data_IF_515029163727
#
_entry.id   IF_515029163727
#
_cell.length_a   1.000
_cell.length_b   1.000
_cell.length_c   1.000
_cell.angle_alpha   90.00
_cell.angle_beta   90.00
_cell.angle_gamma   90.00
#
_symmetry.space_group_name_H-M   'P 1'
#
loop_
_entity.id
_entity.type
_entity.pdbx_description
1 polymer ?
#
# COMPACT_ATOMS: atom_id res chain seq x y z
N UNK A 1 16.09 1.16 -7.55
CA UNK A 1 16.45 -0.28 -7.47
C UNK A 1 16.99 -0.57 -8.64
N UNK A 2 17.99 -0.96 -9.13
CA UNK A 2 18.91 -1.86 -10.07
C UNK A 2 18.47 -3.14 -10.28
N UNK A 3 17.84 -3.10 -11.36
CA UNK A 3 17.43 -4.76 -11.60
C UNK A 3 18.99 -5.33 -12.30
N UNK A 4 19.06 -6.52 -11.27
CA UNK A 4 21.08 -6.96 -11.98
C UNK A 4 20.19 -8.25 -13.07
N UNK A 5 21.22 -8.50 -14.43
CA UNK A 5 21.52 -9.69 -14.82
C UNK A 5 21.32 -10.59 -14.20
N UNK A 6 20.24 -11.29 -14.64
CA UNK A 6 20.29 -12.47 -14.14
C UNK A 6 21.12 -13.88 -14.03
N UNK A 7 21.19 -15.01 -13.38
CA UNK A 7 22.89 -15.77 -13.36
C UNK A 7 22.55 -16.05 -14.64
N UNK A 8 23.91 -17.20 -14.67
CA UNK A 8 23.84 -17.77 -15.68
C UNK A 8 23.32 -19.13 -15.64
N UNK A 9 22.64 -19.28 -14.96
CA UNK A 9 21.75 -20.60 -14.43
C UNK A 9 20.36 -20.44 -14.96
N UNK A 10 20.24 -19.19 -14.82
CA UNK A 10 18.72 -18.81 -15.82
C UNK A 10 18.25 -19.67 -16.52
N UNK A 11 19.43 -19.57 -17.53
CA UNK A 11 19.04 -20.50 -19.02
C UNK A 11 18.69 -21.82 -18.65
N UNK A 12 19.07 -22.66 -17.40
CA UNK A 12 18.74 -24.06 -17.53
C UNK A 12 18.01 -24.20 -16.94
N UNK A 13 17.14 -23.35 -16.23
CA UNK A 13 15.78 -23.94 -15.99
C UNK A 13 14.57 -24.29 -17.17
N UNK A 14 14.06 -25.41 -17.34
CA UNK A 14 12.92 -25.82 -17.86
C UNK A 14 12.07 -24.72 -17.36
N UNK A 15 11.34 -23.88 -18.24
CA UNK A 15 9.88 -23.45 -17.55
C UNK A 15 9.04 -24.46 -17.85
N UNK A 16 8.46 -24.53 -16.62
CA UNK A 16 7.15 -25.53 -16.20
C UNK A 16 5.80 -24.92 -16.42
N UNK A 17 5.09 -25.19 -17.30
CA UNK A 17 3.77 -24.83 -17.31
C UNK A 17 3.05 -25.15 -15.85
N UNK A 18 2.88 -23.96 -15.51
CA UNK A 18 2.01 -23.64 -14.15
C UNK A 18 0.79 -23.88 -14.83
N UNK A 19 0.44 -25.03 -14.75
CA UNK A 19 -1.20 -24.84 -15.39
C UNK A 19 -1.63 -24.61 -14.13
N UNK A 20 -1.86 -23.17 -13.42
CA UNK A 20 -2.82 -22.96 -12.62
C UNK A 20 -4.40 -23.66 -12.36
N UNK A 21 -4.24 -24.92 -11.57
CA UNK A 21 -5.34 -25.43 -11.12
C UNK A 21 -6.39 -24.32 -11.00
N UNK A 22 -7.07 -23.53 -11.58
CA UNK A 22 -7.93 -22.48 -11.52
C UNK A 22 -9.14 -22.87 -10.73
N UNK A 23 -8.61 -22.63 -9.58
CA UNK A 23 -9.57 -22.84 -8.40
C UNK A 23 -10.63 -21.47 -9.14
N UNK A 24 -12.10 -21.95 -8.88
CA UNK A 24 -13.26 -21.81 -9.29
C UNK A 24 -13.62 -20.04 -8.66
N UNK A 25 -13.11 -19.23 -7.84
CA UNK A 25 -12.74 -18.07 -7.30
C UNK A 25 -11.30 -17.22 -7.45
N UNK A 26 -11.04 -16.94 -8.24
CA UNK A 26 -9.51 -16.60 -9.21
C UNK A 26 -9.54 -14.75 -8.35
N UNK A 27 -9.00 -14.63 -7.14
CA UNK A 27 -9.14 -12.96 -6.62
C UNK A 27 -7.41 -12.96 -7.00
N UNK A 28 -7.39 -11.27 -7.28
CA UNK A 28 -6.36 -10.63 -7.17
C UNK A 28 -5.70 -10.42 -6.17
N UNK A 29 -4.51 -10.84 -5.62
CA UNK A 29 -4.41 -10.14 -4.15
C UNK A 29 -3.15 -8.70 -4.58
N UNK A 30 -3.61 -7.69 -4.22
CA UNK A 30 -2.86 -6.31 -3.74
C UNK A 30 -2.07 -5.96 -2.99
N UNK A 31 -0.88 -5.57 -2.60
CA UNK A 31 0.06 -5.07 -1.63
C UNK A 31 -0.85 -3.86 -1.19
N UNK A 32 -1.40 -3.85 0.17
CA UNK A 32 -2.16 -2.47 0.65
C UNK A 32 -0.66 -1.33 0.68
N UNK A 33 0.91 -1.74 1.01
CA UNK A 33 1.48 -0.79 1.19
C UNK A 33 2.22 -0.45 -0.01
N UNK A 34 2.06 -0.86 -1.15
CA UNK A 34 2.37 -1.02 -2.58
C UNK A 34 0.98 -0.07 -3.11
N UNK A 35 -0.15 -0.25 -2.77
CA UNK A 35 -1.43 0.59 -3.19
C UNK A 35 -1.32 2.55 -2.89
N UNK A 36 -0.87 1.99 -1.70
CA UNK A 36 -0.58 3.57 -0.77
C UNK A 36 -0.07 4.67 -1.31
N UNK A 37 1.18 4.28 -1.69
CA UNK A 37 2.16 4.96 -2.84
C UNK A 37 1.67 5.04 -4.08
N UNK A 38 0.88 3.80 -4.50
CA UNK A 38 0.70 4.34 -6.00
C UNK A 38 -0.39 5.03 -6.67
N UNK A 39 -1.53 5.21 -6.00
CA UNK A 39 -3.14 6.07 -6.13
C UNK A 39 -1.87 7.53 -5.96
N UNK A 40 -2.14 8.26 -6.73
CA UNK A 40 -1.51 9.94 -6.33
C UNK A 40 -2.27 10.52 -6.14
N UNK A 41 -2.58 11.33 -4.84
CA UNK A 41 -3.62 12.48 -4.62
C UNK A 41 -3.38 13.68 -5.62
N UNK A 42 -4.51 14.14 -5.74
CA UNK A 42 -4.59 14.95 -6.83
C UNK A 42 -4.75 16.62 -5.60
N UNK A 43 -4.55 17.70 -6.22
CA UNK A 43 -4.66 18.97 -5.43
C UNK A 43 -6.30 19.14 -5.29
N UNK A 44 -6.72 20.07 -4.16
CA UNK A 44 -8.10 20.08 -3.72
C UNK A 44 -9.29 18.84 -4.02
N UNK A 45 -8.51 17.97 -3.80
CA UNK A 45 -9.09 16.36 -3.58
C UNK A 45 -9.67 16.40 -2.02
N UNK A 46 -10.72 15.73 -1.50
CA UNK A 46 -10.80 15.55 0.02
C UNK A 46 -10.57 14.28 0.26
N UNK A 47 -10.56 13.64 1.63
CA UNK A 47 -10.11 12.48 1.93
C UNK A 47 -10.73 11.13 1.25
N UNK A 48 -12.34 11.64 1.11
CA UNK A 48 -13.24 10.93 0.87
C UNK A 48 -13.05 10.59 -0.68
N UNK A 49 -13.18 11.42 -1.65
CA UNK A 49 -12.70 10.98 -2.75
C UNK A 49 -11.48 10.95 -3.14
N UNK A 50 -10.15 11.18 -2.53
CA UNK A 50 -9.28 10.33 -2.80
C UNK A 50 -9.38 8.74 -2.13
N UNK A 51 -10.21 8.65 -0.86
CA UNK A 51 -10.41 7.14 -0.84
C UNK A 51 -11.02 6.24 -1.87
N UNK A 52 -12.45 7.07 -2.79
CA UNK A 52 -12.86 6.19 -3.61
C UNK A 52 -11.65 6.41 -5.02
N UNK A 53 -11.10 7.47 -4.63
CA UNK A 53 -10.08 7.23 -6.36
C UNK A 53 -9.00 5.81 -6.12
N UNK A 54 -8.69 5.61 -4.53
CA UNK A 54 -8.24 3.57 -4.41
C UNK A 54 -8.98 2.66 -4.95
N UNK A 55 -10.28 2.72 -4.99
CA UNK A 55 -11.38 1.80 -5.38
C UNK A 55 -11.29 1.67 -6.95
N UNK A 56 -11.33 2.74 -7.57
CA UNK A 56 -11.10 3.42 -9.10
C UNK A 56 -10.02 2.72 -9.66
N UNK A 57 -8.86 2.74 -8.86
CA UNK A 57 -7.41 2.35 -9.47
C UNK A 57 -7.60 0.49 -9.54
N UNK A 58 -8.09 0.18 -8.37
CA UNK A 58 -8.63 -1.25 -8.26
C UNK A 58 -9.33 -1.82 -9.32
N UNK A 59 -10.45 -1.41 -9.38
CA UNK A 59 -11.01 -1.75 -10.27
C UNK A 59 -10.89 -1.58 -11.83
N UNK A 60 -10.03 -0.59 -12.56
CA UNK A 60 -9.03 -0.56 -13.65
C UNK A 60 -8.15 -0.95 -13.77
N UNK A 61 -7.61 -1.41 -13.13
CA UNK A 61 -5.77 -1.80 -13.28
C UNK A 61 -6.32 -3.82 -13.04
N UNK A 62 -7.16 -3.88 -12.18
CA UNK A 62 -6.97 -5.69 -11.33
C UNK A 62 -8.40 -6.32 -11.69
N UNK A 63 -9.58 -5.17 -11.95
CA UNK A 63 -11.39 -5.36 -12.48
C UNK A 63 -11.46 -5.88 -11.17
N UNK A 64 -12.90 -6.35 -10.89
CA UNK A 64 -13.57 -6.28 -9.36
C UNK A 64 -13.71 -7.71 -8.34
N UNK A 65 -12.65 -8.63 -8.74
CA UNK A 65 -12.08 -9.63 -8.10
C UNK A 65 -10.97 -9.44 -7.29
N UNK A 66 -10.39 -8.66 -6.32
CA UNK A 66 -9.34 -7.92 -5.72
C UNK A 66 -9.86 -8.31 -4.53
N UNK A 67 -8.64 -8.52 -3.59
CA UNK A 67 -8.44 -8.82 -2.13
C UNK A 67 -7.23 -7.54 -1.99
N UNK A 68 -7.57 -6.79 -1.04
CA UNK A 68 -6.24 -5.55 -0.57
C UNK A 68 -5.37 -6.42 0.41
N UNK A 69 -4.39 -6.49 0.47
CA UNK A 69 -3.96 -6.86 2.43
C UNK A 69 -3.01 -5.70 2.50
N UNK A 70 -3.71 -4.96 3.94
CA UNK A 70 -2.69 -4.14 4.72
C UNK A 70 -2.02 -4.71 5.29
N UNK A 71 -1.13 -5.13 5.02
CA UNK A 71 0.19 -5.58 6.05
C UNK A 71 0.71 -4.65 7.17
N UNK A 72 -0.02 -5.01 8.27
CA UNK A 72 0.84 -4.00 9.92
C UNK A 72 1.60 -4.51 10.11
N UNK A 73 2.90 -4.45 10.47
CA UNK A 73 4.18 -4.98 11.88
C UNK A 73 2.93 -4.91 13.01
N UNK A 74 2.98 -6.17 13.63
CA UNK A 74 1.98 -5.67 15.17
C UNK A 74 3.26 -4.48 15.37
N UNK A 75 2.41 -3.60 16.64
CA UNK A 75 3.45 -2.75 17.39
C UNK A 75 3.74 -2.97 18.20
N UNK A 76 4.45 -4.42 18.48
CA UNK A 76 4.15 -4.95 19.80
C UNK A 76 5.45 -6.42 18.97
N UNK A 77 5.96 -6.08 18.00
CA UNK A 77 6.99 -6.86 17.01
C UNK A 77 8.67 -6.06 17.64
N UNK A 78 8.99 -6.50 18.89
CA UNK A 78 9.99 -6.64 19.96
C UNK A 78 10.99 -6.21 19.32
N UNK A 79 11.58 -4.66 19.08
CA UNK A 79 12.05 -3.69 18.44
C UNK A 79 13.47 -4.26 17.71
N UNK A 80 13.86 -5.41 17.70
CA UNK A 80 15.01 -6.28 17.31
C UNK A 80 15.35 -6.45 15.95
N UNK A 81 14.60 -6.23 14.95
CA UNK A 81 14.80 -6.41 13.66
C UNK A 81 14.82 -4.49 13.28
N UNK A 82 15.95 -5.31 11.93
CA UNK A 82 16.40 -4.07 10.83
C UNK A 82 15.26 -3.16 10.59
N UNK A 83 14.28 -4.02 10.29
CA UNK A 83 12.79 -3.48 9.85
C UNK A 83 12.30 -2.89 10.82
N UNK A 84 12.28 -2.50 11.92
CA UNK A 84 11.42 -1.80 12.83
C UNK A 84 12.38 -0.85 13.35
N UNK A 85 14.07 -0.66 13.14
CA UNK A 85 14.82 0.12 13.49
C UNK A 85 14.52 1.27 12.11
N UNK A 86 14.46 0.78 10.91
CA UNK A 86 14.44 1.66 9.73
C UNK A 86 13.55 2.09 9.67
N UNK A 87 12.18 1.44 9.72
CA UNK A 87 11.09 2.31 10.12
C UNK A 87 10.60 3.31 11.08
N UNK A 88 11.51 3.08 12.36
CA UNK A 88 11.22 4.17 13.25
C UNK A 88 12.19 5.38 12.77
N UNK A 89 13.65 4.99 12.09
CA UNK A 89 14.17 6.04 11.41
C UNK A 89 13.50 6.90 10.64
N UNK A 90 12.79 6.29 9.86
CA UNK A 90 11.99 7.43 8.77
C UNK A 90 10.96 7.73 9.37
N UNK A 91 10.29 7.47 10.49
CA UNK A 91 9.27 8.52 11.04
C UNK A 91 9.39 8.93 11.55
N UNK A 92 10.72 9.54 12.62
CA UNK A 92 11.19 9.98 13.64
C UNK A 92 11.77 11.10 12.17
N UNK A 93 12.40 10.85 11.23
CA UNK A 93 12.85 12.36 9.91
C UNK A 93 11.86 12.76 9.23
N UNK A 94 10.58 11.97 8.70
CA UNK A 94 9.32 12.73 7.83
C UNK A 94 8.25 12.84 8.41
N UNK A 95 7.87 12.06 9.99
CA UNK A 95 6.70 12.23 10.47
C UNK A 95 6.11 13.71 10.43
N UNK A 96 4.92 14.12 9.53
CA UNK A 96 4.13 15.12 9.98
C UNK A 96 3.50 14.96 11.23
N UNK A 97 2.77 15.64 11.99
CA UNK A 97 1.62 15.96 12.98
C UNK A 97 0.55 14.81 12.77
N UNK A 98 -0.14 14.66 14.13
CA UNK A 98 -1.19 14.19 13.77
C UNK A 98 -2.16 14.49 13.10
N UNK A 99 -3.12 14.30 11.63
CA UNK A 99 -4.21 14.88 11.54
C UNK A 99 -5.23 13.85 11.72
N UNK A 100 -6.03 15.33 12.48
CA UNK A 100 -7.75 14.70 12.56
C UNK A 100 -8.51 15.17 11.14
N UNK A 101 -8.89 14.18 10.58
CA UNK A 101 -9.70 14.70 9.49
C UNK A 101 -11.16 13.54 9.56
N UNK A 102 -12.15 14.03 8.45
CA UNK A 102 -13.12 13.48 8.01
C UNK A 102 -13.00 13.17 6.56
N UNK A 103 -14.10 12.34 5.93
CA UNK A 103 -13.99 12.47 4.27
C UNK A 103 -14.17 13.97 3.46
N UNK A 104 -14.80 14.98 4.13
CA UNK A 104 -14.99 16.12 3.39
C UNK A 104 -13.16 16.89 3.82
N UNK A 105 -12.50 16.36 4.55
CA UNK A 105 -11.57 17.23 4.42
C UNK A 105 -10.21 16.83 3.82
N UNK A 106 -9.87 18.25 3.38
CA UNK A 106 -9.04 18.09 2.24
C UNK A 106 -7.43 18.11 3.07
N UNK A 107 -6.08 17.12 2.29
CA UNK A 107 -5.35 17.37 2.61
C UNK A 107 -4.70 18.48 2.90
N UNK A 108 -3.92 19.19 3.70
CA UNK A 108 -3.08 20.30 3.70
C UNK A 108 -1.56 20.24 3.48
N UNK A 109 -1.07 19.18 3.65
CA UNK A 109 0.09 18.26 3.40
C UNK A 109 0.54 17.04 2.52
N UNK A 110 1.47 16.93 1.87
CA UNK A 110 1.77 16.13 1.19
C UNK A 110 1.03 14.27 1.64
N UNK A 111 1.15 13.96 0.31
CA UNK A 111 0.44 12.33 0.46
C UNK A 111 1.92 11.90 1.51
N UNK A 112 3.32 11.54 0.85
CA UNK A 112 4.27 11.42 1.41
C UNK A 112 4.22 11.93 2.83
N UNK A 113 4.02 13.38 3.13
CA UNK A 113 4.44 13.54 4.69
C UNK A 113 3.17 12.92 5.64
N UNK A 114 1.93 12.62 5.04
CA UNK A 114 0.99 12.15 5.57
C UNK A 114 0.89 10.75 6.04
N UNK A 115 1.68 10.26 4.70
CA UNK A 115 1.78 8.23 4.91
C UNK A 115 2.61 8.36 5.74
N UNK A 116 3.58 8.97 6.29
CA UNK A 116 4.72 8.86 7.20
C UNK A 116 4.16 8.89 8.31
N UNK A 117 3.44 9.19 8.65
CA UNK A 117 2.97 9.07 9.83
C UNK A 117 1.63 8.33 10.28
N UNK A 118 2.80 7.01 11.45
CA UNK A 118 1.73 5.60 11.25
C UNK A 118 0.44 6.11 11.97
N UNK A 119 0.18 7.06 12.91
CA UNK A 119 -1.48 6.82 12.81
C UNK A 119 -2.26 7.73 12.29
N UNK A 120 -1.85 8.81 11.34
CA UNK A 120 -2.50 9.17 10.41
C UNK A 120 -2.76 7.97 8.96
N UNK A 121 -1.58 6.65 9.02
CA UNK A 121 -1.72 5.84 7.70
C UNK A 121 -3.01 5.04 8.17
N UNK A 122 -3.31 4.35 9.52
CA UNK A 122 -4.21 3.68 10.05
C UNK A 122 -5.41 4.30 9.68
N UNK A 123 -5.47 5.32 10.41
CA UNK A 123 -7.34 6.38 10.26
C UNK A 123 -7.41 6.06 8.67
N UNK A 124 -6.33 6.50 7.74
CA UNK A 124 -6.93 6.56 6.57
C UNK A 124 -7.04 5.09 5.80
N UNK A 125 -6.04 4.48 6.22
CA UNK A 125 -6.44 2.64 5.53
C UNK A 125 -8.16 2.28 6.04
N UNK A 126 -8.05 3.11 7.08
CA UNK A 126 -9.81 2.95 7.74
C UNK A 126 -10.96 3.20 7.18
N UNK A 127 -10.41 4.55 6.60
CA UNK A 127 -11.15 5.18 5.61
C UNK A 127 -10.96 4.25 4.04
N UNK A 128 -10.39 4.33 3.78
CA UNK A 128 -9.87 3.66 2.27
C UNK A 128 -10.82 2.26 2.56
N UNK A 129 -11.10 1.30 3.49
CA UNK A 129 -11.91 0.32 4.18
C UNK A 129 -13.38 0.29 3.86
N UNK A 130 -13.52 1.58 3.68
CA UNK A 130 -14.64 1.67 4.05
C UNK A 130 -15.18 2.07 2.36
N UNK A 131 -14.71 2.02 1.33
CA UNK A 131 -15.16 1.74 -0.04
C UNK A 131 -14.49 1.03 -0.42
N UNK A 132 -13.62 0.11 -0.25
CA UNK A 132 -13.12 -1.75 -0.81
C UNK A 132 -14.46 -2.69 0.03
#
# INVERSE_FOLDING_TARGET
MRKRTKSSLYSEFTPTKIYAVQGKNNFVTVDGGHLLHKVVWQRNMNFGDIAKSYLTYLQTHYGSNVAVVFDGYPSDANGKSTKSAERIRRANLHSSHEIIFNEATCPEISQEQFLANERNKVLFIDLVKKFL
#
